data_IF_737809346498
#
_entry.id   IF_737809346498
#
_cell.length_a   1.000
_cell.length_b   1.000
_cell.length_c   1.000
_cell.angle_alpha   90.00
_cell.angle_beta   90.00
_cell.angle_gamma   90.00
#
_symmetry.space_group_name_H-M   'P 1'
#
loop_
_entity.id
_entity.type
_entity.pdbx_description
1 polymer ?
#
# COMPACT_ATOMS: atom_id res chain seq x y z
N UNK A 1 -66.73 10.41 -26.73
CA UNK A 1 -66.33 8.79 -27.39
C UNK A 1 -64.72 9.41 -28.04
N UNK A 2 -63.83 10.30 -26.90
CA UNK A 2 -62.88 10.15 -27.51
C UNK A 2 -61.91 11.04 -25.94
N UNK A 3 -62.28 10.11 -24.62
CA UNK A 3 -61.04 10.52 -23.98
C UNK A 3 -60.87 9.34 -23.05
N UNK A 4 -60.57 8.55 -23.32
CA UNK A 4 -60.50 7.17 -22.37
C UNK A 4 -58.98 6.21 -23.00
N UNK A 5 -58.88 6.77 -23.65
CA UNK A 5 -57.56 6.20 -24.32
C UNK A 5 -55.99 6.85 -23.95
N UNK A 6 -55.88 7.58 -22.79
CA UNK A 6 -54.12 8.35 -22.77
C UNK A 6 -53.80 7.47 -21.14
N UNK A 7 -55.14 6.47 -20.48
CA UNK A 7 -54.54 6.53 -19.72
C UNK A 7 -53.60 4.55 -19.16
N UNK A 8 -52.91 4.02 -20.58
CA UNK A 8 -52.66 2.32 -19.88
C UNK A 8 -51.66 2.55 -20.49
N UNK A 9 -50.95 3.40 -20.92
CA UNK A 9 -48.93 3.77 -22.03
C UNK A 9 -48.42 3.94 -20.33
N UNK A 10 -48.47 4.48 -19.54
CA UNK A 10 -47.40 5.27 -19.08
C UNK A 10 -47.21 4.32 -17.83
N UNK A 11 -47.36 3.35 -17.42
CA UNK A 11 -46.89 2.43 -16.88
C UNK A 11 -45.73 1.68 -17.06
N UNK A 12 -45.42 1.37 -18.57
CA UNK A 12 -44.59 0.47 -19.40
C UNK A 12 -43.02 0.92 -19.35
N UNK A 13 -43.50 2.41 -19.73
CA UNK A 13 -42.25 3.05 -19.96
C UNK A 13 -41.02 3.28 -19.11
N UNK A 14 -41.65 3.22 -16.98
CA UNK A 14 -40.93 3.60 -16.10
C UNK A 14 -40.03 2.21 -15.63
N UNK A 15 -40.35 1.13 -15.91
CA UNK A 15 -39.27 0.03 -15.51
C UNK A 15 -38.25 0.01 -16.45
N UNK A 16 -38.05 0.19 -17.50
CA UNK A 16 -36.68 -0.23 -18.57
C UNK A 16 -36.02 0.40 -18.16
N UNK A 17 -35.97 1.86 -16.90
CA UNK A 17 -34.57 2.77 -16.96
C UNK A 17 -34.32 2.40 -15.88
N UNK A 18 -33.84 1.27 -15.11
CA UNK A 18 -33.24 0.63 -13.96
C UNK A 18 -32.20 -0.64 -14.51
N UNK A 19 -31.85 -0.66 -15.17
CA UNK A 19 -30.83 -1.83 -15.69
C UNK A 19 -29.71 -1.08 -16.45
N UNK A 20 -29.19 -0.63 -15.66
CA UNK A 20 -28.09 0.49 -16.53
C UNK A 20 -27.11 1.51 -15.84
N UNK A 21 -26.76 0.19 -14.33
CA UNK A 21 -24.85 0.77 -14.18
C UNK A 21 -24.79 -0.53 -13.36
N UNK A 22 -24.15 -1.92 -14.35
CA UNK A 22 -23.25 -2.38 -13.88
C UNK A 22 -22.37 -1.66 -15.24
N UNK A 23 -21.38 -0.64 -14.84
CA UNK A 23 -19.98 -0.40 -15.46
C UNK A 23 -19.52 -1.65 -15.00
N UNK A 24 -19.18 -2.50 -15.45
CA UNK A 24 -17.63 -3.32 -16.07
C UNK A 24 -16.66 -2.97 -14.97
N UNK A 25 -16.38 -3.62 -13.58
CA UNK A 25 -15.12 -3.22 -12.86
C UNK A 25 -14.81 -4.81 -13.09
N UNK A 26 -15.13 -6.16 -13.66
CA UNK A 26 -14.21 -7.30 -14.12
C UNK A 26 -13.09 -7.06 -14.73
N UNK A 27 -12.79 -6.01 -15.82
CA UNK A 27 -11.61 -6.02 -16.81
C UNK A 27 -10.74 -4.80 -15.51
N UNK A 28 -10.93 -3.97 -14.84
CA UNK A 28 -10.19 -3.63 -13.78
C UNK A 28 -9.24 -4.25 -13.06
N UNK A 29 -10.44 -5.32 -12.34
CA UNK A 29 -9.85 -6.25 -11.50
C UNK A 29 -8.63 -6.91 -11.97
N UNK A 30 -8.91 -7.50 -13.26
CA UNK A 30 -7.78 -8.47 -14.02
C UNK A 30 -6.83 -8.25 -14.15
N UNK A 31 -6.71 -6.53 -14.87
CA UNK A 31 -5.44 -5.60 -15.07
C UNK A 31 -4.60 -5.25 -14.11
N UNK A 32 -5.30 -5.21 -12.66
CA UNK A 32 -4.36 -4.98 -11.43
C UNK A 32 -4.00 -6.18 -10.69
N UNK A 33 -5.06 -7.27 -10.68
CA UNK A 33 -4.51 -8.69 -10.53
C UNK A 33 -2.83 -9.03 -11.48
N UNK A 34 -2.74 -9.08 -12.97
CA UNK A 34 -1.71 -9.16 -13.50
C UNK A 34 -0.66 -8.00 -13.24
N UNK A 35 -0.89 -7.11 -12.95
CA UNK A 35 0.33 -5.62 -12.10
C UNK A 35 0.60 -6.20 -11.39
N UNK A 36 -0.05 -6.68 -10.14
CA UNK A 36 0.64 -7.44 -9.14
C UNK A 36 0.99 -8.58 -9.22
N UNK A 37 1.03 -9.73 -9.82
CA UNK A 37 1.70 -10.89 -10.61
C UNK A 37 2.48 -10.35 -11.03
N UNK A 38 2.89 -9.92 -11.71
CA UNK A 38 4.59 -9.37 -13.09
C UNK A 38 5.25 -8.68 -11.66
N UNK A 39 4.78 -7.25 -10.60
CA UNK A 39 5.51 -7.10 -9.88
C UNK A 39 6.18 -8.28 -8.73
N UNK A 40 5.60 -9.34 -8.55
CA UNK A 40 5.54 -10.37 -7.76
C UNK A 40 6.74 -11.63 -8.39
N UNK A 41 6.59 -11.58 -9.58
CA UNK A 41 7.09 -12.88 -10.47
C UNK A 41 8.50 -13.56 -10.19
N UNK A 42 9.31 -12.16 -9.43
CA UNK A 42 10.89 -13.11 -8.56
C UNK A 42 10.84 -13.29 -7.19
N UNK A 43 9.14 -12.73 -6.53
CA UNK A 43 9.20 -13.14 -5.34
C UNK A 43 8.58 -14.87 -4.90
N UNK A 44 9.21 -15.63 -3.82
CA UNK A 44 8.16 -16.35 -3.69
C UNK A 44 7.61 -16.37 -2.00
N UNK A 45 6.16 -16.03 -2.05
CA UNK A 45 5.42 -15.69 -1.51
C UNK A 45 5.05 -16.90 -0.21
N UNK A 46 5.01 -16.66 0.61
CA UNK A 46 4.96 -17.56 1.97
C UNK A 46 3.04 -18.04 1.82
N UNK A 47 2.67 -18.86 2.47
CA UNK A 47 1.01 -19.28 3.11
C UNK A 47 0.62 -17.64 3.38
N UNK A 48 -0.87 -17.71 3.56
CA UNK A 48 -1.08 -16.50 3.58
C UNK A 48 -1.58 -17.23 5.32
N UNK A 49 -1.41 -16.06 6.14
CA UNK A 49 -1.83 -16.39 7.67
C UNK A 49 -2.11 -14.57 7.70
N UNK A 50 -3.05 -15.10 8.81
CA UNK A 50 -3.58 -13.56 9.64
C UNK A 50 -2.00 -12.77 10.16
N UNK A 51 -2.46 -11.38 9.57
CA UNK A 51 -1.18 -10.93 10.06
C UNK A 51 -0.58 -10.69 11.71
N UNK A 52 -1.77 -10.38 12.69
CA UNK A 52 -1.29 -10.25 13.90
C UNK A 52 -2.61 -10.66 14.95
N UNK A 53 -2.32 -11.63 16.00
CA UNK A 53 -3.67 -11.36 16.41
C UNK A 53 -4.70 -10.05 16.91
N UNK A 54 -5.46 -10.46 16.06
CA UNK A 54 -6.79 -9.37 15.87
C UNK A 54 -6.69 -8.52 15.10
N UNK A 55 -5.99 -8.42 13.98
CA UNK A 55 -5.61 -7.96 12.74
C UNK A 55 -7.10 -8.72 12.17
N UNK A 56 -8.07 -8.00 11.45
CA UNK A 56 -8.91 -8.60 10.06
C UNK A 56 -8.40 -8.40 8.79
N UNK A 57 -7.09 -8.55 8.53
CA UNK A 57 -6.54 -8.82 7.22
C UNK A 57 -5.37 -9.83 7.07
N UNK A 58 -5.27 -10.54 5.68
CA UNK A 58 -4.04 -11.48 5.86
C UNK A 58 -2.96 -11.18 4.90
N UNK A 59 -1.98 -11.88 5.12
CA UNK A 59 -0.58 -11.31 5.23
C UNK A 59 0.25 -12.57 4.00
N UNK A 60 1.00 -12.44 2.85
CA UNK A 60 2.25 -13.66 2.75
C UNK A 60 3.26 -12.59 2.66
N UNK A 61 4.41 -13.25 3.11
CA UNK A 61 5.97 -12.32 2.90
C UNK A 61 6.93 -13.30 1.90
N UNK A 62 7.47 -12.75 1.52
CA UNK A 62 8.85 -13.01 0.58
C UNK A 62 10.25 -12.51 1.03
N UNK A 63 11.05 -13.01 1.35
CA UNK A 63 12.30 -11.80 1.40
C UNK A 63 13.73 -12.77 0.66
N UNK A 64 14.18 -11.79 0.32
CA UNK A 64 15.49 -11.90 -0.78
C UNK A 64 16.49 -11.40 -0.24
N UNK A 65 17.31 -12.32 0.81
CA UNK A 65 18.67 -11.85 1.27
C UNK A 65 19.72 -11.86 0.37
N UNK A 66 20.47 -10.79 0.03
CA UNK A 66 21.88 -10.44 -0.52
C UNK A 66 23.13 -10.08 0.50
N UNK A 67 23.92 -11.79 0.31
CA UNK A 67 24.65 -11.85 1.38
C UNK A 67 26.13 -11.12 0.74
N UNK A 68 26.33 -9.69 1.16
CA UNK A 68 27.78 -9.03 0.91
C UNK A 68 28.55 -8.85 -0.17
N UNK A 69 28.54 -7.97 -0.90
CA UNK A 69 29.62 -7.23 -1.52
C UNK A 69 30.89 -6.77 -0.86
N UNK A 70 31.97 -7.17 -0.53
CA UNK A 70 33.27 -6.69 -0.44
C UNK A 70 33.77 -6.26 -1.14
N UNK A 71 33.68 -4.74 -0.85
CA UNK A 71 34.68 -4.02 -2.23
C UNK A 71 36.06 -3.86 -1.68
N UNK A 72 36.74 -4.53 -2.78
CA UNK A 72 38.42 -4.68 -1.88
C UNK A 72 39.30 -3.50 -2.04
N UNK A 73 38.60 -2.02 -2.79
CA UNK A 73 39.18 -0.85 -2.59
C UNK A 73 38.95 0.20 -1.99
N UNK A 74 37.51 -0.30 -1.09
CA UNK A 74 36.95 0.68 0.10
C UNK A 74 36.70 -0.08 0.96
N UNK A 75 36.84 0.00 2.30
CA UNK A 75 36.83 -0.48 3.84
C UNK A 75 35.52 -0.57 4.32
N UNK A 76 34.86 -0.86 3.33
CA UNK A 76 33.33 -1.07 3.86
C UNK A 76 32.38 -2.30 3.24
N UNK A 77 31.52 -2.83 4.29
CA UNK A 77 30.81 -4.34 4.18
C UNK A 77 30.03 -3.81 3.72
N UNK A 78 28.90 -4.00 2.65
CA UNK A 78 27.38 -3.85 2.99
C UNK A 78 26.49 -5.53 3.11
N UNK A 79 25.77 -5.45 3.70
CA UNK A 79 24.21 -6.68 4.11
C UNK A 79 23.31 -5.55 3.63
N UNK A 80 22.22 -6.33 2.47
CA UNK A 80 21.52 -5.44 2.18
C UNK A 80 20.32 -6.76 2.29
N UNK A 81 19.01 -6.84 3.10
CA UNK A 81 17.72 -7.79 3.11
C UNK A 81 16.69 -6.48 2.40
N UNK A 82 15.97 -7.07 1.20
CA UNK A 82 14.98 -6.98 0.54
C UNK A 82 13.53 -7.37 0.99
N UNK A 83 12.32 -7.16 1.17
CA UNK A 83 11.49 -8.51 0.89
C UNK A 83 9.86 -7.73 0.36
N UNK A 84 9.13 -8.22 0.39
CA UNK A 84 7.79 -8.05 -0.14
C UNK A 84 6.71 -8.90 1.03
N UNK A 85 5.67 -8.07 1.54
CA UNK A 85 5.02 -8.44 2.36
C UNK A 85 3.60 -7.60 0.90
N UNK A 86 2.57 -9.05 1.27
CA UNK A 86 1.54 -8.64 0.73
C UNK A 86 0.51 -8.76 1.75
N UNK A 87 -0.63 -7.88 1.62
CA UNK A 87 -1.79 -7.56 2.62
C UNK A 87 -2.87 -7.55 1.83
N UNK A 88 -3.99 -8.83 2.73
CA UNK A 88 -5.20 -8.62 1.60
C UNK A 88 -6.40 -8.66 2.81
N UNK A 89 -6.78 -7.29 2.07
CA UNK A 89 -8.16 -6.74 3.21
C UNK A 89 -9.65 -7.17 2.45
N UNK A 90 -10.74 -8.10 2.79
CA UNK A 90 -11.50 -8.42 2.63
C UNK A 90 -12.68 -7.36 2.41
N UNK A 91 -13.18 -6.67 1.83
CA UNK A 91 -14.78 -5.82 2.32
C UNK A 91 -14.09 -4.63 2.58
N UNK A 92 -12.92 -4.14 2.70
CA UNK A 92 -12.53 -3.01 2.93
C UNK A 92 -12.64 -1.49 1.63
N UNK A 93 -12.48 -0.31 2.33
CA UNK A 93 -12.16 0.83 1.54
C UNK A 93 -10.55 0.57 1.45
N UNK A 94 -10.18 1.58 0.16
CA UNK A 94 -8.31 1.58 0.24
C UNK A 94 -7.89 2.37 1.16
N UNK A 95 -8.65 3.65 1.50
CA UNK A 95 -8.66 4.28 2.70
C UNK A 95 -8.20 3.84 4.12
N UNK A 96 -9.62 2.75 4.49
CA UNK A 96 -9.57 2.59 5.54
C UNK A 96 -8.73 0.97 5.83
N UNK A 97 -8.19 0.59 4.34
CA UNK A 97 -6.82 -0.83 4.27
C UNK A 97 -5.89 -0.33 5.20
N UNK A 98 -5.26 1.05 4.01
CA UNK A 98 -4.45 2.22 4.65
C UNK A 98 -4.19 2.35 6.38
N UNK A 99 -5.17 3.02 6.65
CA UNK A 99 -5.68 3.45 8.13
C UNK A 99 -5.51 2.17 8.70
N UNK A 100 -6.26 0.99 8.82
CA UNK A 100 -5.77 -0.84 9.27
C UNK A 100 -3.78 -0.55 9.45
N UNK A 101 -3.77 -0.59 8.30
CA UNK A 101 -2.17 -1.01 8.35
C UNK A 101 -1.33 -0.58 9.07
N UNK A 102 -1.37 1.00 9.12
CA UNK A 102 -0.50 2.11 9.32
C UNK A 102 -0.99 1.91 11.03
N UNK A 103 -2.18 1.77 11.59
CA UNK A 103 -2.38 1.64 13.01
C UNK A 103 -2.12 0.54 13.61
N UNK A 104 -1.65 -0.70 12.43
CA UNK A 104 -1.28 -2.04 12.80
C UNK A 104 -0.17 -2.12 13.78
N UNK A 105 0.68 -1.68 13.87
CA UNK A 105 2.32 -1.30 13.94
C UNK A 105 3.29 -2.40 13.10
N UNK A 106 2.56 -3.26 12.27
CA UNK A 106 3.17 -3.95 11.17
C UNK A 106 3.85 -3.38 10.31
N UNK A 107 3.64 -1.90 9.96
CA UNK A 107 4.33 -1.11 9.35
C UNK A 107 5.14 -0.01 10.13
N UNK A 108 4.45 0.15 11.29
CA UNK A 108 5.08 1.78 12.11
C UNK A 108 5.99 1.74 12.78
N UNK A 109 6.38 0.61 12.92
CA UNK A 109 7.89 -0.06 13.90
C UNK A 109 8.34 0.87 13.32
N UNK A 110 8.79 1.22 11.94
CA UNK A 110 10.08 2.15 11.27
C UNK A 110 9.52 3.75 11.48
N UNK A 111 8.41 4.82 11.53
CA UNK A 111 8.31 5.53 11.20
C UNK A 111 7.97 6.38 12.41
N UNK A 112 8.43 7.82 12.43
CA UNK A 112 8.22 8.47 13.49
C UNK A 112 7.24 8.57 13.73
N UNK A 113 6.80 9.45 14.70
CA UNK A 113 5.49 9.34 15.57
C UNK A 113 4.39 10.78 14.60
N UNK A 114 5.36 11.76 14.80
CA UNK A 114 4.69 12.51 13.84
C UNK A 114 4.48 12.72 12.42
N UNK A 115 5.56 11.56 11.65
CA UNK A 115 4.84 11.13 10.39
C UNK A 115 4.05 10.43 9.79
N UNK A 116 3.74 9.34 11.11
CA UNK A 116 2.41 8.09 11.18
C UNK A 116 1.14 9.25 11.58
N UNK A 117 1.15 10.09 12.83
CA UNK A 117 0.03 10.80 12.76
C UNK A 117 -0.15 12.02 11.59
N UNK A 118 0.86 12.48 10.85
CA UNK A 118 0.50 13.53 9.92
C UNK A 118 -0.42 12.79 8.79
N UNK A 119 -0.07 11.37 8.20
CA UNK A 119 -0.30 10.23 7.17
C UNK A 119 -1.92 9.57 7.56
N UNK A 120 -1.99 9.54 9.05
CA UNK A 120 -2.96 9.09 9.00
C UNK A 120 -3.92 10.34 8.99
N UNK A 121 -4.00 11.42 9.35
CA UNK A 121 -4.66 12.40 9.48
C UNK A 121 -5.04 12.90 7.84
N UNK A 122 -3.64 13.10 6.80
CA UNK A 122 -3.83 13.06 5.33
C UNK A 122 -5.03 12.34 4.87
N UNK A 123 -4.92 10.81 5.21
CA UNK A 123 -5.27 9.54 4.51
C UNK A 123 -6.92 9.74 5.02
N UNK A 124 -7.17 10.08 6.51
CA UNK A 124 -8.38 9.86 7.05
C UNK A 124 -9.19 11.08 6.47
N UNK A 125 -8.73 12.21 6.60
CA UNK A 125 -9.44 13.99 5.44
C UNK A 125 -9.48 13.61 4.07
N UNK A 126 -9.46 12.35 3.37
CA UNK A 126 -9.91 12.42 2.11
C UNK A 126 -8.26 13.00 1.36
N UNK A 127 -6.98 13.45 1.67
CA UNK A 127 -6.16 13.95 0.76
C UNK A 127 -6.15 13.04 -1.08
N UNK A 128 -5.49 13.66 -1.58
CA UNK A 128 -5.20 13.09 -2.78
C UNK A 128 -3.63 13.03 -2.37
N UNK A 129 -2.81 13.65 -2.18
CA UNK A 129 -1.13 13.93 -2.12
C UNK A 129 -1.13 14.38 -0.36
N UNK A 130 0.43 13.86 -0.06
CA UNK A 130 0.44 14.27 1.00
C UNK A 130 2.39 13.90 1.24
N UNK A 131 2.94 15.40 1.50
CA UNK A 131 4.13 15.49 1.90
C UNK A 131 4.77 15.99 3.23
N UNK A 132 6.04 15.10 3.78
CA UNK A 132 6.22 15.27 5.18
C UNK A 132 7.91 15.46 5.03
N UNK A 133 8.99 16.09 5.65
CA UNK A 133 9.98 15.80 5.32
C UNK A 133 10.56 16.64 6.69
N UNK A 134 11.97 16.35 7.09
CA UNK A 134 12.41 16.69 8.29
C UNK A 134 11.87 16.50 9.48
N UNK A 135 11.72 14.74 9.50
CA UNK A 135 11.42 13.71 10.95
C UNK A 135 12.38 14.41 11.58
N UNK A 136 11.91 14.05 13.28
CA UNK A 136 12.65 14.33 14.63
C UNK A 136 12.97 13.11 15.03
N UNK A 137 14.27 13.35 15.38
CA UNK A 137 14.70 11.60 16.18
C UNK A 137 14.00 11.42 17.47
N UNK A 138 13.41 10.12 17.53
CA UNK A 138 12.77 9.89 18.88
C UNK A 138 13.44 8.43 19.35
N UNK A 139 13.19 8.48 20.90
CA UNK A 139 14.30 7.55 21.67
C UNK A 139 13.80 6.12 21.20
N UNK A 140 15.06 5.29 20.60
CA UNK A 140 14.93 4.03 19.81
C UNK A 140 14.01 4.25 18.99
N UNK A 141 14.09 4.97 18.34
CA UNK A 141 13.14 4.74 16.34
C UNK A 141 13.78 6.40 15.94
N UNK A 142 14.85 6.24 14.42
CA UNK A 142 15.38 7.22 14.33
C UNK A 142 14.14 7.69 12.88
N UNK A 143 14.43 8.85 12.96
CA UNK A 143 13.41 9.57 11.87
C UNK A 143 13.76 9.35 10.41
N UNK A 144 12.30 8.92 9.91
CA UNK A 144 12.76 9.12 8.40
C UNK A 144 12.74 10.57 7.80
N UNK A 145 13.36 10.63 6.53
CA UNK A 145 13.66 11.95 6.39
C UNK A 145 12.38 12.39 5.63
N UNK A 146 11.88 11.70 5.26
CA UNK A 146 10.45 11.63 4.40
C UNK A 146 9.66 10.67 4.25
N UNK A 147 8.20 10.99 3.93
CA UNK A 147 7.22 10.08 3.90
C UNK A 147 6.28 11.42 3.01
N UNK A 148 5.78 10.56 1.67
CA UNK A 148 5.19 10.75 0.02
C UNK A 148 3.79 9.95 0.24
N UNK A 149 2.62 10.25 0.19
CA UNK A 149 1.25 9.29 0.32
C UNK A 149 0.80 10.17 -1.58
N UNK A 150 0.08 9.31 -1.99
CA UNK A 150 -0.56 10.26 -3.64
C UNK A 150 -1.73 8.89 -4.02
N UNK A 151 -2.47 9.31 -3.83
CA UNK A 151 -3.82 8.65 -4.75
C UNK A 151 -4.22 8.86 -5.59
N UNK A 152 -4.20 7.88 -6.83
CA UNK A 152 -4.65 7.73 -7.90
C UNK A 152 -5.93 6.80 -8.61
N UNK A 153 -7.03 7.39 -8.59
CA UNK A 153 -7.94 6.08 -8.53
C UNK A 153 -8.49 6.14 -10.64
N UNK A 154 -8.15 6.89 -11.52
CA UNK A 154 -8.20 6.85 -12.49
C UNK A 154 -7.41 5.67 -13.56
N UNK A 155 -6.48 5.56 -13.13
CA UNK A 155 -5.62 4.40 -13.77
C UNK A 155 -5.72 2.91 -13.32
N UNK A 156 -6.24 2.18 -14.48
CA UNK A 156 -6.16 1.03 -14.63
C UNK A 156 -5.79 -0.48 -13.82
N UNK A 157 -3.78 -0.01 -14.42
CA UNK A 157 -3.00 -1.03 -13.91
C UNK A 157 -1.79 -0.90 -13.15
N UNK A 158 -2.33 0.96 -12.55
CA UNK A 158 -1.29 1.21 -11.67
C UNK A 158 -2.08 1.50 -10.42
N UNK A 159 -0.77 1.37 -9.44
CA UNK A 159 -1.57 1.42 -7.97
C UNK A 159 -2.25 2.61 -7.85
N UNK A 160 -3.55 2.13 -7.48
CA UNK A 160 -4.45 3.60 -6.89
C UNK A 160 -4.06 4.23 -5.72
N UNK A 161 -3.09 3.55 -4.76
CA UNK A 161 -2.76 4.30 -3.86
C UNK A 161 -1.09 3.91 -3.54
N UNK A 162 -0.41 5.03 -3.67
CA UNK A 162 1.13 5.02 -3.09
C UNK A 162 1.48 5.70 -1.75
N UNK A 163 2.57 4.77 -0.91
CA UNK A 163 3.10 5.67 -0.16
C UNK A 163 4.60 4.99 0.05
N UNK A 164 4.96 6.28 -0.24
CA UNK A 164 6.81 6.04 0.10
C UNK A 164 7.84 6.78 0.72
N UNK A 165 8.62 5.77 1.69
CA UNK A 165 9.36 6.53 2.33
C UNK A 165 10.81 6.56 1.92
N UNK A 166 11.63 7.57 2.11
CA UNK A 166 12.98 7.59 1.85
C UNK A 166 13.83 7.88 3.42
N UNK A 167 14.58 6.89 3.18
CA UNK A 167 16.21 6.72 4.21
C UNK A 167 15.27 7.26 6.07
N UNK A 168 15.79 5.99 6.36
CA UNK A 168 16.22 6.21 7.87
C UNK A 168 17.16 5.59 7.89
N UNK A 169 18.11 6.51 8.82
CA UNK A 169 19.63 6.27 9.05
C UNK A 169 19.53 6.37 10.59
N UNK A 170 20.24 4.92 10.94
CA UNK A 170 20.00 4.62 12.80
C UNK A 170 21.28 5.46 13.55
N UNK A 171 20.85 6.13 14.01
CA UNK A 171 21.93 7.74 14.58
C UNK A 171 23.08 7.40 15.40
N UNK A 172 22.66 5.94 16.20
CA UNK A 172 23.64 5.14 17.39
C UNK A 172 24.95 4.37 16.71
N UNK A 173 25.01 4.49 15.44
CA UNK A 173 25.62 3.23 14.73
C UNK A 173 25.59 3.78 13.04
N UNK A 174 25.10 4.78 12.51
CA UNK A 174 25.13 5.41 11.40
C UNK A 174 25.40 4.03 10.64
N UNK A 175 25.25 2.88 10.75
CA UNK A 175 25.24 1.54 9.50
C UNK A 175 24.34 1.38 9.29
N UNK A 176 22.67 1.62 9.17
CA UNK A 176 21.76 1.26 8.72
C UNK A 176 20.62 2.67 7.93
N UNK A 177 19.98 1.93 6.53
CA UNK A 177 19.37 2.48 5.58
C UNK A 177 18.51 1.78 5.89
N UNK A 178 16.84 2.07 5.83
CA UNK A 178 15.65 1.83 5.40
C UNK A 178 14.90 2.44 4.81
N UNK A 179 14.20 1.92 3.75
CA UNK A 179 13.34 2.23 2.34
C UNK A 179 12.37 1.51 2.62
N UNK A 180 11.03 1.73 2.59
CA UNK A 180 9.51 1.31 2.70
C UNK A 180 8.79 1.77 1.66
N UNK A 181 8.05 1.42 1.00
CA UNK A 181 7.01 1.65 -0.35
C UNK A 181 5.98 0.98 -0.03
N UNK A 182 4.51 1.04 -0.03
CA UNK A 182 3.28 0.34 0.02
C UNK A 182 2.37 1.02 -1.09
N UNK A 183 1.90 -0.03 -2.13
CA UNK A 183 1.58 0.00 -3.42
C UNK A 183 -0.18 -0.22 -3.29
N UNK A 184 -0.84 0.09 -3.12
CA UNK A 184 -2.80 -0.52 -2.86
C UNK A 184 -3.12 -0.50 -4.21
N UNK A 185 -3.57 -1.34 -4.38
CA UNK A 185 -4.55 -2.25 -5.66
C UNK A 185 -6.04 -2.61 -5.09
N UNK A 186 -6.95 -2.41 -6.00
CA UNK A 186 -8.40 -2.61 -5.70
C UNK A 186 -8.84 -3.84 -6.88
N UNK A 187 -8.85 -5.17 -6.32
CA UNK A 187 -8.87 -6.40 -7.23
C UNK A 187 -10.46 -6.78 -6.50
N UNK A 188 -11.47 -6.70 -7.53
CA UNK A 188 -12.71 -6.78 -7.19
C UNK A 188 -13.41 -6.27 -5.91
N UNK A 189 -13.52 -7.13 -4.79
CA UNK A 189 -13.92 -6.94 -4.04
C UNK A 189 -12.72 -6.51 -2.11
N UNK A 190 -11.48 -6.82 -3.35
CA UNK A 190 -10.74 -7.05 -1.97
C UNK A 190 -9.15 -5.65 -2.45
N UNK A 191 -8.96 -5.17 -1.14
CA UNK A 191 -8.07 -4.13 -1.70
C UNK A 191 -6.42 -5.32 -0.66
N UNK A 192 -5.68 -5.21 -1.92
CA UNK A 192 -4.02 -5.46 -1.84
C UNK A 192 -3.53 -4.73 -1.68
N UNK A 193 -2.58 -4.49 -0.59
CA UNK A 193 -1.28 -3.69 0.08
C UNK A 193 0.04 -4.49 -0.31
N UNK A 194 0.72 -4.07 -1.57
CA UNK A 194 2.02 -4.93 -1.46
C UNK A 194 3.15 -3.68 -0.75
N UNK A 195 3.73 -4.28 0.25
CA UNK A 195 4.74 -3.37 0.77
C UNK A 195 6.39 -3.93 0.51
N UNK A 196 7.06 -2.60 -0.41
CA UNK A 196 8.28 -3.40 -0.55
C UNK A 196 9.30 -2.44 0.73
N UNK A 197 10.13 -3.35 1.09
CA UNK A 197 11.02 -2.84 2.03
C UNK A 197 12.38 -3.17 1.85
N UNK A 198 13.41 -2.24 2.30
CA UNK A 198 14.81 -2.65 2.12
C UNK A 198 15.56 -2.21 3.37
N UNK A 199 16.46 -2.95 3.21
CA UNK A 199 17.40 -2.47 4.75
C UNK A 199 18.57 -3.27 4.12
N UNK A 200 19.50 -1.96 4.56
CA UNK A 200 20.83 -2.01 4.14
C UNK A 200 21.74 -1.61 5.03
N UNK A 201 22.66 -2.67 5.92
CA UNK A 201 23.54 -2.48 6.66
C UNK A 201 24.94 -1.81 5.65
N UNK A 202 25.46 -0.92 6.43
CA UNK A 202 26.85 -0.33 6.07
C UNK A 202 27.93 -0.63 7.37
N UNK A 203 28.56 -0.85 7.51
CA UNK A 203 29.79 -1.35 7.99
C UNK A 203 31.01 -0.49 7.19
N UNK A 204 31.57 0.92 8.23
CA UNK A 204 32.99 1.35 7.64
C UNK A 204 33.93 0.72 9.04
N UNK A 205 35.34 1.05 8.74
CA UNK A 205 36.11 0.71 9.58
C UNK A 205 36.25 1.85 10.45
#
# INVERSE_FOLDING_TARGET
>A
MLQRLIGVLLPCFMCVLFVGCFIVYENDAEAQENTIEKKLEVWNLSDVKQACDGCDFKMREAISRNISKVDEQTVSLSRAQSGVKMYIFDNYSIEDAFLTLIDSNLFATRINRDFKIGLLNAIGSGAKDFVMEGGIDEIGISAMDKIEYAKRLRNKSEPKVIINSVNTMHTSRRDYRYSDSLEGYIVDTQIIILHFYSESQLWSR
#
